data_IF_794841646476
#
_entry.id   IF_794841646476
#
_cell.length_a   1.000
_cell.length_b   1.000
_cell.length_c   1.000
_cell.angle_alpha   90.00
_cell.angle_beta   90.00
_cell.angle_gamma   90.00
#
_symmetry.space_group_name_H-M   'P 1'
#
loop_
_entity.id
_entity.type
_entity.pdbx_description
1 polymer ?
#
# COMPACT_ATOMS: atom_id res chain seq x y z
N UNK A 1 -9.27 43.83 -0.16
CA UNK A 1 -8.35 42.76 0.62
C UNK A 1 -9.29 41.48 -0.40
N UNK A 2 -8.38 41.24 -1.14
CA UNK A 2 -8.87 39.77 -1.74
C UNK A 2 -7.84 39.06 -1.77
N UNK A 3 -7.07 37.67 -1.64
CA UNK A 3 -6.51 37.37 -2.33
C UNK A 3 -6.64 35.99 -3.16
N UNK A 4 -5.99 36.43 -4.11
CA UNK A 4 -5.72 35.56 -5.82
C UNK A 4 -5.38 33.89 -5.06
N UNK A 5 -6.23 33.03 -5.37
CA UNK A 5 -6.66 31.57 -5.46
C UNK A 5 -5.82 31.25 -6.46
N UNK A 6 -4.76 31.51 -6.90
CA UNK A 6 -3.83 30.60 -7.85
C UNK A 6 -2.61 29.94 -7.19
N UNK A 7 -3.09 28.41 -6.49
CA UNK A 7 -2.23 26.92 -7.16
C UNK A 7 -1.83 26.64 -8.37
N UNK A 8 -0.83 26.53 -8.81
CA UNK A 8 -0.51 26.51 -9.97
C UNK A 8 -0.39 24.96 -10.27
N UNK A 9 -1.78 24.14 -10.80
CA UNK A 9 -1.41 22.57 -11.16
C UNK A 9 0.13 21.72 -12.35
N UNK A 10 0.80 21.44 -11.63
CA UNK A 10 1.71 20.92 -12.23
C UNK A 10 0.92 20.05 -13.41
N UNK A 11 1.07 20.31 -14.99
CA UNK A 11 0.60 19.60 -16.14
C UNK A 11 0.60 18.37 -16.20
N UNK A 12 -0.39 17.55 -16.29
CA UNK A 12 -0.73 16.35 -16.73
C UNK A 12 0.35 15.62 -17.21
N UNK A 13 0.94 15.01 -16.85
CA UNK A 13 1.25 13.63 -17.82
C UNK A 13 0.36 12.82 -18.65
N UNK A 14 0.32 13.95 -20.29
CA UNK A 14 -0.43 12.62 -21.17
C UNK A 14 -0.22 11.43 -21.14
N UNK A 15 -0.76 10.41 -20.90
CA UNK A 15 -0.75 9.06 -21.46
C UNK A 15 -1.55 9.16 -21.92
N UNK A 16 -1.61 9.63 -23.53
CA UNK A 16 -2.44 9.64 -25.00
C UNK A 16 -2.04 8.06 -25.33
N UNK A 17 -3.00 7.06 -25.91
CA UNK A 17 -2.84 5.84 -26.24
C UNK A 17 -1.79 6.00 -27.16
N UNK A 18 -0.91 5.18 -27.45
CA UNK A 18 -0.27 5.20 -29.06
C UNK A 18 0.71 4.29 -28.53
N UNK A 19 1.82 3.28 -29.42
CA UNK A 19 2.85 2.48 -29.02
C UNK A 19 4.12 3.31 -28.74
N UNK A 20 4.56 4.06 -27.63
CA UNK A 20 5.88 4.61 -27.78
C UNK A 20 6.16 4.01 -26.49
N UNK A 21 7.26 3.41 -26.12
CA UNK A 21 8.39 4.00 -25.37
C UNK A 21 8.42 4.28 -23.88
N UNK A 22 8.10 3.09 -22.90
CA UNK A 22 7.95 3.52 -21.61
C UNK A 22 9.77 3.39 -21.08
N UNK A 23 10.28 4.79 -21.53
CA UNK A 23 11.90 5.04 -21.08
C UNK A 23 12.57 6.26 -19.91
N UNK A 24 11.79 5.32 -18.85
CA UNK A 24 12.44 6.33 -17.89
C UNK A 24 13.64 5.71 -17.94
N UNK A 25 14.84 6.12 -18.48
CA UNK A 25 16.00 6.25 -18.54
C UNK A 25 16.95 6.56 -17.04
N UNK A 26 16.66 5.23 -15.80
CA UNK A 26 18.14 5.43 -15.16
C UNK A 26 17.86 4.23 -14.27
N UNK A 27 18.77 3.36 -14.71
CA UNK A 27 19.11 2.13 -13.74
C UNK A 27 18.16 1.07 -13.86
N UNK A 28 17.67 0.15 -15.40
CA UNK A 28 17.44 -0.64 -15.55
C UNK A 28 18.40 -1.87 -15.63
N UNK A 29 18.75 -2.13 -14.12
CA UNK A 29 19.56 -3.26 -13.66
C UNK A 29 18.62 -4.83 -13.92
N UNK A 30 19.29 -5.94 -14.30
CA UNK A 30 18.89 -7.02 -14.20
C UNK A 30 17.98 -7.09 -12.69
N UNK A 31 16.52 -7.76 -13.12
CA UNK A 31 15.45 -7.90 -11.88
C UNK A 31 16.14 -8.47 -10.99
N UNK A 32 16.14 -8.19 -9.96
CA UNK A 32 16.63 -8.88 -8.51
C UNK A 32 16.23 -10.04 -8.71
N UNK A 33 17.27 -11.08 -8.26
CA UNK A 33 16.95 -12.65 -7.45
C UNK A 33 16.27 -12.97 -6.55
N UNK A 34 15.56 -11.87 -6.10
CA UNK A 34 14.53 -12.19 -4.98
C UNK A 34 13.03 -11.79 -5.28
N UNK A 35 12.14 -12.38 -4.36
CA UNK A 35 10.89 -11.39 -4.82
C UNK A 35 10.57 -10.12 -4.76
N UNK A 36 9.85 -9.81 -5.32
CA UNK A 36 9.58 -8.29 -5.96
C UNK A 36 8.34 -8.04 -5.52
N UNK A 37 7.36 -6.98 -4.81
CA UNK A 37 6.07 -6.56 -4.76
C UNK A 37 6.29 -5.23 -6.28
N UNK A 38 4.92 -5.94 -6.32
CA UNK A 38 4.75 -4.86 -7.89
C UNK A 38 5.00 -3.69 -7.97
N UNK A 39 4.99 -2.45 -6.59
CA UNK A 39 5.61 -1.57 -6.96
C UNK A 39 6.81 -1.54 -7.47
N UNK A 40 7.95 -2.29 -7.07
CA UNK A 40 9.47 -2.55 -7.00
C UNK A 40 9.17 -2.79 -9.04
N UNK A 41 9.00 -3.89 -9.06
CA UNK A 41 8.67 -4.56 -10.33
C UNK A 41 8.67 -3.37 -11.31
N UNK A 42 7.79 -2.60 -11.06
CA UNK A 42 7.30 -1.83 -12.22
C UNK A 42 8.33 -0.62 -12.09
N UNK A 43 8.80 0.03 -11.02
CA UNK A 43 10.05 0.43 -11.08
C UNK A 43 11.15 -0.02 -12.11
N UNK A 44 11.57 -1.37 -11.58
CA UNK A 44 12.63 -1.99 -11.94
C UNK A 44 12.66 -2.47 -13.85
N UNK A 45 11.20 -2.49 -14.28
CA UNK A 45 10.86 -2.81 -15.43
C UNK A 45 10.90 -1.00 -16.51
N UNK A 46 10.94 -0.44 -16.06
CA UNK A 46 11.08 1.25 -16.12
C UNK A 46 9.80 1.68 -16.44
N UNK A 47 8.58 0.90 -15.89
CA UNK A 47 6.80 1.69 -15.90
C UNK A 47 6.77 2.80 -15.19
N UNK A 48 7.50 2.70 -14.07
CA UNK A 48 7.12 3.80 -13.59
C UNK A 48 8.32 4.56 -12.68
N UNK A 49 8.73 5.85 -12.33
CA UNK A 49 9.50 6.75 -11.77
C UNK A 49 9.41 6.22 -9.89
N UNK A 50 10.38 6.30 -9.95
CA UNK A 50 10.77 5.88 -8.19
C UNK A 50 9.72 6.92 -7.35
N UNK A 51 9.59 8.62 -8.05
CA UNK A 51 8.68 9.29 -7.85
C UNK A 51 7.14 9.07 -7.41
N UNK A 52 6.19 8.19 -8.71
CA UNK A 52 5.45 7.40 -8.67
C UNK A 52 5.04 6.44 -7.52
N UNK A 53 6.19 5.78 -7.51
CA UNK A 53 6.38 4.89 -6.45
C UNK A 53 6.27 5.48 -4.88
N UNK A 54 6.93 6.41 -4.70
CA UNK A 54 6.43 7.22 -3.72
C UNK A 54 4.97 7.72 -3.38
N UNK A 55 4.71 8.03 -4.52
CA UNK A 55 2.98 8.75 -4.16
C UNK A 55 2.00 7.89 -4.35
N UNK A 56 2.35 6.14 -5.16
CA UNK A 56 1.73 5.29 -4.91
C UNK A 56 1.53 4.61 -3.77
N UNK A 57 2.43 4.24 -2.65
CA UNK A 57 2.80 4.12 -1.46
C UNK A 57 2.15 5.30 -0.12
N UNK A 58 2.10 6.39 -0.92
CA UNK A 58 1.57 7.69 0.21
C UNK A 58 0.45 7.59 0.15
N UNK A 59 -0.11 7.58 -0.74
CA UNK A 59 -1.65 7.16 -1.26
C UNK A 59 -2.53 5.82 -0.70
N UNK A 60 -1.81 4.66 -0.58
CA UNK A 60 -2.12 3.63 -0.23
C UNK A 60 -1.84 3.77 1.07
N UNK A 61 -0.87 4.48 1.84
CA UNK A 61 -1.13 4.61 3.30
C UNK A 61 -1.99 5.69 4.09
N UNK A 62 -2.83 6.62 3.19
CA UNK A 62 -3.59 7.34 3.56
C UNK A 62 -5.10 6.88 3.50
N UNK A 63 -5.19 5.41 2.73
CA UNK A 63 -6.61 5.26 2.58
C UNK A 63 -6.44 4.25 3.96
N UNK A 64 -5.65 3.78 4.93
CA UNK A 64 -5.80 3.19 6.14
C UNK A 64 -6.63 3.38 7.15
N UNK A 65 -7.70 3.32 7.25
CA UNK A 65 -8.65 3.77 8.46
C UNK A 65 -7.95 3.40 9.91
N UNK A 66 -7.72 4.15 10.90
CA UNK A 66 -7.35 4.00 12.06
C UNK A 66 -8.01 3.39 12.61
N UNK A 67 -7.47 2.32 13.77
CA UNK A 67 -8.20 0.95 14.48
C UNK A 67 -9.39 1.44 15.59
N UNK A 68 -8.87 2.62 16.00
CA UNK A 68 -9.32 3.43 17.45
C UNK A 68 -11.09 4.13 16.39
N UNK A 69 -10.64 4.65 14.77
CA UNK A 69 -11.59 5.24 14.15
C UNK A 69 -12.62 4.14 14.11
N UNK A 70 -12.02 2.88 13.15
CA UNK A 70 -13.08 1.60 13.16
C UNK A 70 -13.77 1.28 14.54
N UNK A 71 -13.32 1.20 15.59
CA UNK A 71 -13.87 0.76 16.60
C UNK A 71 -15.10 1.87 17.16
N UNK A 72 -14.48 2.83 17.29
CA UNK A 72 -15.77 3.96 17.70
C UNK A 72 -16.92 4.22 16.74
N UNK A 73 -16.59 4.13 15.37
CA UNK A 73 -17.55 3.52 14.29
C UNK A 73 -18.64 2.64 14.58
N UNK A 74 -17.92 1.44 14.89
CA UNK A 74 -18.52 0.07 15.53
C UNK A 74 -19.36 0.06 17.19
N UNK A 75 -19.40 1.54 17.63
CA UNK A 75 -19.50 1.66 18.99
C UNK A 75 -18.92 0.25 19.99
N UNK A 76 -17.25 0.20 19.64
CA UNK A 76 -16.59 -0.88 20.48
C UNK A 76 -15.99 0.19 21.48
N UNK A 77 -15.27 1.32 20.72
CA UNK A 77 -15.17 2.09 21.98
C UNK A 77 -15.62 3.77 21.99
N UNK A 78 -15.55 4.46 23.06
CA UNK A 78 -15.59 5.98 23.28
C UNK A 78 -14.64 6.78 22.36
N UNK A 79 -14.60 7.85 22.85
CA UNK A 79 -13.40 8.94 22.34
C UNK A 79 -12.11 8.87 23.43
N UNK A 80 -12.75 8.40 24.75
CA UNK A 80 -12.25 8.62 26.02
C UNK A 80 -11.53 7.40 26.30
N UNK A 81 -12.08 6.51 25.94
CA UNK A 81 -11.26 4.98 26.04
C UNK A 81 -10.19 5.12 25.09
N UNK A 82 -9.92 5.41 23.67
CA UNK A 82 -9.69 5.40 22.71
C UNK A 82 -8.22 6.56 23.24
N UNK A 83 -8.25 7.52 23.73
CA UNK A 83 -7.48 8.09 24.25
C UNK A 83 -7.11 7.62 25.13
N UNK A 84 -7.53 6.83 26.10
CA UNK A 84 -6.30 5.77 27.31
C UNK A 84 -5.64 4.76 26.28
N UNK A 85 -6.21 4.09 25.74
CA UNK A 85 -5.34 3.00 24.99
C UNK A 85 -4.36 3.83 24.22
N UNK A 86 -4.23 5.33 23.64
CA UNK A 86 -3.13 5.96 23.02
C UNK A 86 -2.20 6.18 23.91
N UNK A 87 -2.46 6.77 25.12
CA UNK A 87 -1.60 6.68 26.15
C UNK A 87 -0.83 5.53 26.92
N UNK A 88 -1.92 4.96 26.86
CA UNK A 88 -0.95 3.70 27.68
C UNK A 88 0.69 3.22 27.00
N UNK A 89 1.37 3.33 27.63
CA UNK A 89 2.91 3.32 27.39
C UNK A 89 3.37 1.90 28.30
N UNK A 90 3.03 0.66 27.69
CA UNK A 90 3.62 -0.54 27.89
C UNK A 90 4.88 -0.65 26.59
N UNK A 91 6.02 -1.33 27.48
CA UNK A 91 7.11 -1.48 26.70
C UNK A 91 6.32 -2.80 25.95
N UNK A 92 6.04 -3.69 26.53
CA UNK A 92 5.53 -5.01 25.61
C UNK A 92 4.91 -5.03 24.56
N UNK A 93 3.97 -3.83 24.61
CA UNK A 93 2.57 -3.70 23.73
C UNK A 93 2.58 -2.94 23.09
N UNK A 94 3.53 -2.52 21.33
CA UNK A 94 3.28 -1.65 20.69
C UNK A 94 2.04 -1.46 19.80
N UNK A 95 1.25 -2.62 19.59
CA UNK A 95 0.24 -1.68 18.62
C UNK A 95 -1.37 -1.57 19.33
N UNK A 96 -2.20 -0.22 18.64
CA UNK A 96 -3.60 -0.31 18.94
C UNK A 96 -3.91 -1.55 19.71
N UNK A 97 -4.24 -2.40 18.89
CA UNK A 97 -5.64 -3.50 18.98
C UNK A 97 -4.66 -4.44 20.44
N UNK A 98 -3.40 -4.63 20.34
CA UNK A 98 -2.94 -5.32 21.64
C UNK A 98 -3.19 -4.36 23.05
N UNK A 99 -2.51 -2.99 22.69
CA UNK A 99 -3.22 -2.28 23.92
C UNK A 99 -4.37 -2.36 24.33
N UNK A 100 -5.61 -2.24 23.29
CA UNK A 100 -6.85 -2.16 23.98
C UNK A 100 -7.13 -3.14 24.35
N UNK A 101 -6.90 -4.97 24.21
CA UNK A 101 -6.89 -6.39 24.67
C UNK A 101 -6.44 -5.94 25.92
N UNK A 102 -5.17 -5.69 26.22
CA UNK A 102 -4.61 -5.57 27.49
C UNK A 102 -5.14 -4.69 28.78
N UNK A 103 -5.84 -3.83 28.02
CA UNK A 103 -6.51 -2.68 28.88
C UNK A 103 -8.23 -2.72 28.94
N UNK A 104 -8.30 -4.40 28.34
CA UNK A 104 -9.65 -4.87 29.10
C UNK A 104 -10.89 -4.05 27.74
N UNK A 105 -10.34 -3.28 26.94
CA UNK A 105 -11.49 -2.67 26.14
C UNK A 105 -12.09 -3.52 25.15
N UNK A 106 -11.06 -4.17 24.59
CA UNK A 106 -11.37 -5.30 23.47
C UNK A 106 -10.98 -6.76 23.27
N UNK A 107 -11.57 -7.42 23.32
CA UNK A 107 -11.15 -9.16 22.89
C UNK A 107 -9.97 -9.17 21.43
N UNK A 108 -9.46 -10.13 21.15
CA UNK A 108 -8.95 -10.55 20.04
C UNK A 108 -9.55 -9.95 18.85
N UNK A 109 -10.63 -11.21 19.20
CA UNK A 109 -12.12 -11.15 18.16
C UNK A 109 -12.24 -9.89 17.13
N UNK A 110 -12.28 -9.43 18.55
CA UNK A 110 -12.52 -8.05 17.70
C UNK A 110 -12.02 -6.85 16.88
N UNK A 111 -10.53 -7.33 17.81
CA UNK A 111 -9.30 -6.79 17.27
C UNK A 111 -8.89 -7.00 15.35
N UNK A 112 -8.97 -8.68 15.57
CA UNK A 112 -9.27 -9.39 14.28
C UNK A 112 -9.94 -9.29 13.44
N UNK A 113 -11.15 -9.15 13.42
CA UNK A 113 -12.39 -8.63 12.90
C UNK A 113 -12.43 -6.91 12.24
N UNK A 114 -11.88 -5.76 12.93
CA UNK A 114 -11.48 -4.64 12.62
C UNK A 114 -9.85 -4.39 11.76
N UNK A 115 -9.21 -5.58 12.12
CA UNK A 115 -7.86 -5.64 11.28
C UNK A 115 -8.86 -6.21 9.73
N UNK A 116 -9.26 -7.17 9.67
CA UNK A 116 -9.77 -7.97 8.61
C UNK A 116 -10.38 -6.78 7.51
N UNK A 117 -11.69 -6.22 8.44
CA UNK A 117 -11.99 -4.86 7.88
C UNK A 117 -11.28 -3.70 7.20
N UNK A 118 -10.17 -3.68 7.68
CA UNK A 118 -9.24 -2.20 7.31
C UNK A 118 -8.56 -3.07 5.93
N UNK A 119 -8.30 -3.92 5.89
CA UNK A 119 -7.40 -5.03 4.88
C UNK A 119 -8.29 -4.87 3.70
N UNK A 120 -9.57 -5.16 3.35
CA UNK A 120 -11.08 -5.07 2.82
C UNK A 120 -10.91 -3.99 2.09
N UNK A 121 -10.52 -3.29 2.63
CA UNK A 121 -11.16 -1.30 2.09
C UNK A 121 -9.71 -0.92 1.90
N UNK A 122 -8.77 -1.05 1.60
CA UNK A 122 -7.41 -0.81 1.51
C UNK A 122 -7.08 -0.79 -0.24
N UNK A 123 -7.16 -0.35 -1.15
CA UNK A 123 -7.26 -0.59 -2.40
C UNK A 123 -5.44 -1.04 -2.70
N UNK A 124 -5.26 -2.10 -3.40
CA UNK A 124 -4.34 -2.51 -4.30
C UNK A 124 -3.66 -1.29 -4.70
N UNK A 125 -2.18 -1.29 -4.86
CA UNK A 125 -1.62 -0.43 -4.64
C UNK A 125 -1.32 -0.12 -6.57
N UNK A 126 -1.85 -1.12 -7.37
CA UNK A 126 -2.00 -1.15 -8.61
C UNK A 126 -3.63 -0.78 -9.34
N UNK A 127 -4.19 -0.51 -8.47
CA UNK A 127 -5.33 0.79 -8.87
C UNK A 127 -4.56 2.33 -8.95
N UNK A 128 -3.99 2.43 -8.12
CA UNK A 128 -3.01 3.83 -8.35
C UNK A 128 -2.67 4.23 -9.27
N UNK A 129 -1.76 3.40 -10.09
CA UNK A 129 -1.24 3.38 -11.36
C UNK A 129 -1.85 3.35 -12.32
N UNK A 130 -3.38 2.82 -12.22
CA UNK A 130 -4.43 2.79 -13.80
C UNK A 130 -5.50 4.10 -13.24
N UNK A 131 -5.82 4.73 -11.99
CA UNK A 131 -6.91 5.87 -11.52
C UNK A 131 -5.94 6.91 -12.50
N UNK A 132 -4.33 7.36 -11.42
CA UNK A 132 -3.35 8.37 -11.25
C UNK A 132 -2.58 8.40 -12.18
N UNK A 133 -2.04 6.97 -12.43
CA UNK A 133 -0.69 7.05 -13.16
C UNK A 133 -0.82 6.70 -14.74
N UNK A 134 -1.94 6.87 -15.04
CA UNK A 134 -2.30 6.14 -16.51
C UNK A 134 -2.27 5.11 -16.81
N UNK A 135 -1.46 3.95 -16.40
CA UNK A 135 -0.94 2.51 -16.66
C UNK A 135 -2.80 1.91 -17.00
N UNK A 136 -2.61 1.67 -18.37
CA UNK A 136 -4.34 0.66 -18.76
C UNK A 136 -4.02 -0.55 -17.97
N UNK A 137 -5.36 -0.87 -17.43
CA UNK A 137 -5.50 -2.06 -16.97
C UNK A 137 -4.85 -3.30 -17.27
N UNK A 138 -5.61 -3.54 -18.99
CA UNK A 138 -4.92 -4.43 -19.69
C UNK A 138 -3.18 -4.43 -19.33
N UNK A 139 -2.61 -3.75 -19.38
CA UNK A 139 -1.00 -3.62 -19.41
C UNK A 139 -0.84 -4.25 -17.85
N UNK A 140 -1.38 -3.72 -16.92
CA UNK A 140 -1.08 -3.98 -15.54
C UNK A 140 -1.18 -5.57 -15.10
N UNK A 141 -2.88 -5.98 -15.94
CA UNK A 141 -2.65 -7.45 -15.57
C UNK A 141 -2.11 -8.13 -16.11
N UNK A 142 -0.77 -7.93 -17.93
CA UNK A 142 0.07 -8.42 -18.23
C UNK A 142 1.51 -8.42 -16.83
N UNK A 143 1.84 -7.08 -16.70
CA UNK A 143 2.68 -7.03 -15.97
C UNK A 143 2.41 -7.64 -14.53
N UNK A 144 1.06 -8.28 -13.98
CA UNK A 144 1.10 -8.63 -12.70
C UNK A 144 1.29 -10.28 -13.22
N UNK A 145 1.14 -11.05 -14.33
CA UNK A 145 1.46 -12.48 -15.06
C UNK A 145 2.72 -12.64 -14.65
N UNK A 146 3.73 -11.24 -15.18
CA UNK A 146 5.15 -11.75 -15.42
C UNK A 146 5.90 -11.23 -14.66
N UNK A 147 5.13 -10.24 -13.12
CA UNK A 147 5.54 -10.72 -11.85
C UNK A 147 5.39 -11.80 -10.74
N UNK A 148 4.26 -12.85 -11.72
CA UNK A 148 3.90 -13.67 -10.87
C UNK A 148 5.02 -15.50 -11.24
N UNK A 149 5.43 -15.07 -12.81
CA UNK A 149 6.81 -15.76 -12.99
C UNK A 149 7.96 -15.48 -12.66
N UNK A 150 7.93 -14.61 -12.36
CA UNK A 150 9.25 -13.86 -11.43
C UNK A 150 9.62 -14.29 -10.32
N UNK A 151 8.78 -14.07 -9.62
CA UNK A 151 8.58 -14.44 -8.15
C UNK A 151 8.55 -16.23 -8.07
N UNK A 152 7.97 -16.75 -8.80
CA UNK A 152 8.02 -18.48 -8.96
C UNK A 152 9.27 -18.79 -9.07
N UNK A 153 9.80 -18.73 -10.19
CA UNK A 153 11.19 -18.86 -10.56
C UNK A 153 11.88 -18.47 -9.33
N UNK A 154 12.18 -17.51 -8.81
CA UNK A 154 13.24 -17.14 -7.84
C UNK A 154 13.22 -17.96 -6.56
N UNK A 155 11.69 -17.95 -6.19
CA UNK A 155 11.29 -19.46 -5.38
C UNK A 155 11.72 -20.74 -5.60
N UNK A 156 11.94 -21.34 -6.57
CA UNK A 156 12.19 -22.79 -6.99
C UNK A 156 13.68 -22.63 -6.75
N UNK A 157 14.53 -21.35 -7.61
CA UNK A 157 16.42 -21.28 -7.50
C UNK A 157 16.41 -21.01 -6.08
N UNK A 158 15.83 -20.66 -5.12
CA UNK A 158 16.44 -19.88 -3.87
C UNK A 158 15.06 -20.53 -2.49
N UNK A 159 14.82 -21.92 -2.72
CA UNK A 159 13.75 -22.28 -1.50
C UNK A 159 13.79 -21.63 -0.05
N UNK A 160 14.73 -21.26 0.20
CA UNK A 160 14.87 -20.36 1.66
C UNK A 160 14.17 -19.05 1.77
N UNK A 161 14.10 -18.34 0.62
CA UNK A 161 13.46 -17.01 0.35
C UNK A 161 11.68 -17.11 0.72
N UNK A 162 10.96 -17.92 1.03
CA UNK A 162 9.34 -18.72 1.53
C UNK A 162 8.99 -18.08 2.62
N UNK A 163 10.01 -16.57 3.15
CA UNK A 163 9.77 -15.96 4.46
C UNK A 163 9.46 -14.48 4.28
N UNK A 164 8.40 -13.88 3.46
CA UNK A 164 7.73 -12.61 4.59
C UNK A 164 6.72 -12.44 3.77
N UNK A 165 6.28 -12.52 2.47
CA UNK A 165 4.90 -11.96 1.86
C UNK A 165 4.11 -12.62 1.68
N UNK A 166 3.29 -13.02 2.71
CA UNK A 166 2.11 -13.46 2.61
C UNK A 166 1.00 -11.95 2.17
N UNK A 167 0.31 -12.30 0.81
CA UNK A 167 -1.02 -11.08 0.74
C UNK A 167 -0.75 -9.79 0.77
N UNK A 168 -0.10 -9.18 -0.26
CA UNK A 168 -0.31 -7.85 -0.83
C UNK A 168 -1.04 -8.07 -2.46
N UNK A 169 -2.33 -8.53 -2.24
CA UNK A 169 -2.98 -7.57 -3.80
C UNK A 169 -4.14 -6.65 -2.97
#
# INVERSE_FOLDING_TARGET
>A
MSFPHGRSRPAGGNYSGGGGEYFFSSRCGSLPQRQLPLGFFLYYRGYISYQDLSRALVWQRSQRLRLGEISRRWGRLSEDEIKVVLRCRDQNVSRFGEKAVALGFLNHFQVDTMIHYQRRRQQPLGSFFVEQGGLPQVVLEKLLLELHDHNERVIIENPFLRRFFGIFF
#
